data_IF_643459118900
#
_entry.id   IF_643459118900
#
_cell.length_a   1.000
_cell.length_b   1.000
_cell.length_c   1.000
_cell.angle_alpha   90.00
_cell.angle_beta   90.00
_cell.angle_gamma   90.00
#
_symmetry.space_group_name_H-M   'P 1'
#
loop_
_entity.id
_entity.type
_entity.pdbx_description
1 polymer ?
#
# COMPACT_ATOMS: atom_id res chain seq x y z
N UNK A 1 11.76 32.65 -21.48
CA UNK A 1 11.04 32.73 -20.22
C UNK A 1 10.99 31.28 -20.24
N UNK A 2 10.77 30.80 -18.55
CA UNK A 2 10.68 29.47 -18.19
C UNK A 2 9.43 29.31 -17.42
N UNK A 3 8.60 28.24 -17.63
CA UNK A 3 7.54 28.45 -16.70
C UNK A 3 7.60 27.70 -16.08
N UNK A 4 7.21 28.79 -14.48
CA UNK A 4 7.07 28.37 -13.25
C UNK A 4 6.24 27.24 -13.03
N UNK A 5 6.44 25.57 -12.35
CA UNK A 5 5.63 24.71 -12.21
C UNK A 5 4.88 25.55 -11.19
N UNK A 6 3.54 25.20 -11.40
CA UNK A 6 2.72 25.39 -10.27
C UNK A 6 2.37 23.76 -9.41
N UNK A 7 2.85 24.10 -7.90
CA UNK A 7 2.69 22.90 -7.47
C UNK A 7 1.32 23.12 -6.72
N UNK A 8 0.09 22.66 -7.73
CA UNK A 8 -1.07 22.40 -6.90
C UNK A 8 -1.41 21.54 -5.43
N UNK A 9 -2.27 22.24 -4.45
CA UNK A 9 -2.91 21.56 -3.58
C UNK A 9 -3.53 20.36 -3.77
N UNK A 10 -2.87 19.39 -4.80
CA UNK A 10 -3.39 18.12 -5.36
C UNK A 10 -2.92 17.37 -3.86
N UNK A 11 -4.05 16.97 -3.26
CA UNK A 11 -3.69 15.15 -2.20
C UNK A 11 -2.04 14.82 -2.96
N UNK A 12 -1.86 14.30 -1.95
CA UNK A 12 -0.76 13.19 -1.96
C UNK A 12 -1.28 11.95 -1.91
N UNK A 13 -1.97 11.54 -2.80
CA UNK A 13 -2.94 10.44 -2.65
C UNK A 13 -1.47 9.30 -3.08
N UNK A 14 -1.54 7.95 -2.55
CA UNK A 14 -0.75 6.94 -2.55
C UNK A 14 -1.56 5.21 -2.39
N UNK A 15 -0.98 4.89 -3.55
CA UNK A 15 -1.59 3.03 -3.33
C UNK A 15 -0.97 2.67 -3.44
N UNK A 16 -0.20 1.30 -2.88
CA UNK A 16 1.04 -0.10 -2.86
C UNK A 16 0.09 -1.03 -3.25
N UNK A 17 0.89 -1.38 -4.58
CA UNK A 17 0.94 -3.52 -4.87
C UNK A 17 1.61 -3.79 -4.37
N UNK A 18 1.07 -5.28 -3.73
CA UNK A 18 1.99 -6.26 -3.11
C UNK A 18 1.79 -7.44 -4.00
N UNK A 19 3.09 -7.95 -4.04
CA UNK A 19 3.13 -9.10 -5.48
C UNK A 19 4.13 -10.13 -3.99
N UNK A 20 3.98 -11.34 -4.58
CA UNK A 20 4.97 -12.39 -4.03
C UNK A 20 6.28 -12.68 -4.92
N UNK A 21 7.23 -12.70 -4.11
CA UNK A 21 8.60 -12.87 -5.18
C UNK A 21 8.64 -14.07 -5.40
N UNK A 22 9.19 -14.14 -6.84
CA UNK A 22 10.09 -15.26 -7.48
C UNK A 22 9.41 -14.90 -9.23
N UNK A 23 8.30 -13.66 -8.73
CA UNK A 23 7.67 -13.55 -10.63
C UNK A 23 8.08 -12.04 -10.83
N UNK A 24 8.69 -12.39 -12.26
CA UNK A 24 9.26 -11.33 -13.12
C UNK A 24 8.01 -10.01 -13.10
N UNK A 25 8.89 -9.17 -13.32
CA UNK A 25 8.09 -7.29 -13.26
C UNK A 25 6.99 -7.08 -14.48
N UNK A 26 7.10 -8.05 -15.57
CA UNK A 26 6.70 -8.42 -16.70
C UNK A 26 4.96 -8.77 -16.36
N UNK A 27 5.54 -10.34 -15.19
CA UNK A 27 3.90 -11.03 -14.86
C UNK A 27 3.74 -11.43 -13.64
N UNK A 28 3.51 -10.26 -12.75
CA UNK A 28 3.86 -10.04 -11.11
C UNK A 28 2.57 -10.73 -10.67
N UNK A 29 3.00 -11.44 -9.87
CA UNK A 29 1.71 -12.87 -9.03
C UNK A 29 1.34 -11.72 -7.46
N UNK A 30 -0.07 -10.87 -8.28
CA UNK A 30 -0.52 -10.42 -7.13
C UNK A 30 -0.75 -11.01 -5.99
N UNK A 31 -0.52 -10.46 -4.97
CA UNK A 31 -0.79 -10.81 -3.58
C UNK A 31 -2.10 -10.16 -3.32
N UNK A 32 -3.03 -10.77 -3.75
CA UNK A 32 -4.92 -10.61 -3.52
C UNK A 32 -5.37 -11.16 -2.47
N UNK A 33 -6.44 -10.21 -1.44
CA UNK A 33 -6.88 -10.69 -0.10
C UNK A 33 -5.87 -10.57 0.70
N UNK A 34 -4.78 -10.15 0.74
CA UNK A 34 -3.81 -10.20 1.74
C UNK A 34 -3.93 -8.69 2.58
N UNK A 35 -3.72 -9.26 3.85
CA UNK A 35 -3.49 -8.26 4.95
C UNK A 35 -2.44 -6.84 5.26
N UNK A 36 -2.81 -6.13 5.11
CA UNK A 36 -1.83 -4.64 5.41
C UNK A 36 -2.09 -3.94 6.59
N UNK A 37 -0.92 -3.04 6.88
CA UNK A 37 -1.01 -2.06 7.38
C UNK A 37 -0.36 -0.89 7.23
N UNK A 38 -0.65 0.34 7.08
CA UNK A 38 0.15 1.70 6.95
C UNK A 38 -0.05 2.25 8.27
N UNK A 39 1.41 2.58 8.55
CA UNK A 39 1.50 3.35 9.42
C UNK A 39 2.35 4.98 8.94
N UNK A 40 1.69 5.78 9.62
CA UNK A 40 1.37 7.43 9.12
C UNK A 40 1.98 8.32 10.31
N UNK A 41 2.63 9.55 9.49
CA UNK A 41 3.73 10.25 10.39
C UNK A 41 2.88 10.82 11.86
N UNK A 42 1.30 10.91 11.42
CA UNK A 42 0.56 11.75 12.51
C UNK A 42 -0.12 10.15 13.72
N UNK A 43 1.03 8.82 13.18
CA UNK A 43 0.55 8.61 14.48
C UNK A 43 -0.74 6.91 14.15
N UNK A 44 -1.38 7.63 13.03
CA UNK A 44 -2.71 7.19 12.94
C UNK A 44 -2.29 5.56 11.59
N UNK A 45 -2.77 4.93 11.71
CA UNK A 45 -2.78 3.82 11.07
C UNK A 45 -4.22 3.42 10.30
N UNK A 46 -3.83 2.67 8.94
CA UNK A 46 -4.52 2.39 7.87
C UNK A 46 -4.43 0.52 7.73
N UNK A 47 -5.53 0.07 7.63
CA UNK A 47 -5.81 -1.57 7.64
C UNK A 47 -6.64 -1.85 7.03
N UNK A 48 -6.16 -3.30 6.03
CA UNK A 48 -7.28 -3.59 5.07
C UNK A 48 -6.88 -4.56 4.38
N UNK A 49 -7.17 -5.94 3.48
CA UNK A 49 -7.03 -6.35 2.57
C UNK A 49 -6.44 -5.88 1.19
N UNK A 50 -6.05 -6.42 0.42
CA UNK A 50 -5.45 -5.88 -1.36
C UNK A 50 -6.27 -6.09 -1.88
N UNK A 51 -7.19 -5.56 -2.94
CA UNK A 51 -7.66 -6.51 -3.92
C UNK A 51 -7.74 -7.32 -5.19
N UNK A 52 -7.90 -7.61 -5.83
CA UNK A 52 -7.66 -8.80 -7.01
C UNK A 52 -6.24 -8.70 -7.48
N UNK A 53 -6.05 -7.17 -7.79
CA UNK A 53 -4.69 -6.85 -8.44
C UNK A 53 -3.29 -6.70 -7.04
N UNK A 54 -3.58 -7.09 -6.01
CA UNK A 54 -2.28 -6.41 -4.91
C UNK A 54 -2.55 -5.28 -4.68
N UNK A 55 -4.03 -4.75 -4.95
CA UNK A 55 -3.64 -3.35 -4.25
C UNK A 55 -4.12 -2.54 -3.10
N UNK A 56 -3.42 -2.20 -2.39
CA UNK A 56 -3.97 -1.36 -0.66
C UNK A 56 -5.32 -0.11 -1.15
N UNK A 57 -6.11 0.06 -0.18
CA UNK A 57 -6.75 1.22 -0.75
C UNK A 57 -6.20 2.86 -1.05
N UNK A 58 -6.40 3.31 -1.78
CA UNK A 58 -5.73 4.89 -1.73
C UNK A 58 -5.95 5.83 -0.44
N UNK A 59 -5.06 6.10 0.14
CA UNK A 59 -4.75 6.91 1.38
C UNK A 59 -4.65 7.97 0.70
N UNK A 60 -5.36 9.12 0.89
CA UNK A 60 -5.37 10.75 0.59
C UNK A 60 -4.48 11.57 1.79
N UNK A 61 -4.13 12.03 1.53
CA UNK A 61 -3.33 13.08 2.38
C UNK A 61 -2.92 15.10 1.66
N UNK A 62 -3.45 15.67 2.35
CA UNK A 62 -3.04 17.21 2.07
C UNK A 62 -1.94 17.31 1.50
N UNK A 63 -0.56 16.80 2.09
CA UNK A 63 0.84 16.96 1.64
C UNK A 63 1.83 15.94 1.76
N UNK A 64 2.90 15.53 1.03
CA UNK A 64 3.26 14.33 1.07
C UNK A 64 4.08 14.11 2.51
N UNK A 65 3.71 12.83 2.61
CA UNK A 65 4.70 12.28 3.98
C UNK A 65 5.09 10.79 3.86
N UNK A 66 6.16 10.78 5.04
CA UNK A 66 6.41 9.18 4.74
C UNK A 66 5.13 8.40 5.55
N UNK A 67 5.41 6.98 5.29
CA UNK A 67 4.43 5.82 5.65
C UNK A 67 5.57 4.56 5.63
N UNK A 68 5.09 3.86 6.49
CA UNK A 68 5.92 2.63 6.72
C UNK A 68 4.77 1.42 6.51
N UNK A 69 4.55 0.63 5.26
CA UNK A 69 3.78 -0.10 5.36
C UNK A 69 4.38 -1.82 5.29
N UNK A 70 3.26 -2.50 5.62
CA UNK A 70 3.58 -4.14 6.64
C UNK A 70 2.79 -5.11 5.90
N UNK A 71 3.36 -6.42 4.93
CA UNK A 71 2.36 -7.24 4.73
C UNK A 71 2.35 -7.88 6.08
N UNK A 72 0.91 -8.28 6.75
CA UNK A 72 0.70 -8.96 7.96
C UNK A 72 0.44 -10.37 6.99
N UNK A 73 0.57 -11.33 7.58
CA UNK A 73 0.69 -13.01 7.90
C UNK A 73 -0.57 -13.04 8.72
N UNK A 74 -1.85 -13.43 7.89
CA UNK A 74 -2.84 -14.17 8.87
C UNK A 74 -2.63 -15.39 9.28
N UNK A 75 -2.61 -15.30 11.06
CA UNK A 75 -2.07 -16.79 11.57
C UNK A 75 -2.89 -17.68 11.52
N UNK A 76 -3.24 -18.84 10.48
CA UNK A 76 -3.84 -19.85 11.19
C UNK A 76 -3.90 -20.59 12.20
N UNK A 77 -5.07 -21.06 13.00
CA UNK A 77 -5.55 -22.05 14.15
C UNK A 77 -4.38 -22.82 14.39
N UNK A 78 -3.43 -23.09 15.36
CA UNK A 78 -3.16 -24.39 15.29
C UNK A 78 -3.93 -25.41 14.60
N UNK A 79 -3.86 -25.94 13.94
CA UNK A 79 -4.04 -27.39 13.47
C UNK A 79 -3.50 -28.71 13.66
N UNK A 80 -3.76 -29.18 15.06
CA UNK A 80 -2.96 -30.24 15.15
C UNK A 80 -3.75 -31.32 14.31
N UNK A 81 -2.25 -32.54 14.25
CA UNK A 81 -2.57 -34.03 13.99
C UNK A 81 -1.37 -34.18 14.21
#
# INVERSE_FOLDING_TARGET
SASIPSFGRDPAAQQVTFHYPGHSEASPRAAADHSYEIKLEDGSTVKGLTDAGGLTERVEREMMHQAQVSALRSGAPKGGA
#
